data_IF_507420851675
#
_entry.id   IF_507420851675
#
_cell.length_a   1.000
_cell.length_b   1.000
_cell.length_c   1.000
_cell.angle_alpha   90.00
_cell.angle_beta   90.00
_cell.angle_gamma   90.00
#
_symmetry.space_group_name_H-M   'P 1'
#
loop_
_entity.id
_entity.type
_entity.pdbx_description
1 polymer ?
#
# COMPACT_ATOMS: atom_id res chain seq x y z
N UNK A 1 -18.63 8.33 3.49
CA UNK A 1 -17.84 9.04 2.21
C UNK A 1 -17.20 8.16 1.58
N UNK A 2 -16.39 8.57 0.47
CA UNK A 2 -15.61 7.69 -0.52
C UNK A 2 -14.41 7.19 -0.01
N UNK A 3 -13.90 6.26 0.41
CA UNK A 3 -13.02 5.03 0.82
C UNK A 3 -12.67 4.45 -0.10
N UNK A 4 -10.80 4.41 -0.15
CA UNK A 4 -9.84 3.94 -0.93
C UNK A 4 -8.91 3.03 -0.15
N UNK A 5 -8.79 1.91 -0.05
CA UNK A 5 -7.73 1.03 0.59
C UNK A 5 -6.53 0.96 -0.21
N UNK A 6 -5.58 1.22 -0.01
CA UNK A 6 -3.66 1.07 -0.20
C UNK A 6 -3.42 0.11 0.96
N UNK A 7 -3.27 -1.23 0.31
CA UNK A 7 -2.51 -1.89 1.21
C UNK A 7 -1.27 -2.81 0.58
N UNK A 8 -0.36 -3.02 1.51
CA UNK A 8 1.14 -2.87 1.02
C UNK A 8 2.32 -3.46 2.47
N UNK A 9 3.17 -3.62 1.81
CA UNK A 9 4.16 -4.56 2.82
C UNK A 9 4.94 -3.10 3.68
N UNK A 10 4.96 -2.12 2.86
CA UNK A 10 5.55 -0.83 3.29
C UNK A 10 6.86 -1.06 3.74
N UNK A 11 7.94 -1.65 3.20
CA UNK A 11 9.30 -2.20 3.46
C UNK A 11 10.37 -1.67 3.14
N UNK A 12 10.54 0.39 2.91
CA UNK A 12 9.46 1.08 4.10
C UNK A 12 8.27 1.49 2.82
N UNK A 13 7.70 2.68 3.55
CA UNK A 13 7.09 3.08 2.73
C UNK A 13 8.08 4.35 2.00
N UNK A 14 7.20 4.60 0.97
CA UNK A 14 7.89 5.76 -0.05
C UNK A 14 7.18 6.86 -0.61
N UNK A 15 7.74 7.85 -1.13
CA UNK A 15 6.84 9.09 -1.90
C UNK A 15 6.28 8.47 -3.17
N UNK A 16 6.37 7.47 -3.56
CA UNK A 16 5.87 6.68 -4.91
C UNK A 16 4.47 6.20 -4.59
N UNK A 17 4.32 5.63 -2.99
CA UNK A 17 3.43 5.08 -2.32
C UNK A 17 1.90 6.50 -2.13
N UNK A 18 2.80 7.40 -1.08
CA UNK A 18 2.21 8.80 -1.17
C UNK A 18 1.73 9.37 -2.31
N UNK A 19 2.57 9.36 -3.34
CA UNK A 19 2.01 10.10 -4.56
C UNK A 19 0.59 9.45 -5.13
N UNK A 20 0.78 7.71 -5.21
CA UNK A 20 -0.42 7.16 -5.54
C UNK A 20 -1.48 7.50 -4.90
N UNK A 21 -1.90 7.83 -3.69
CA UNK A 21 -2.82 7.74 -2.63
C UNK A 21 -3.02 9.38 -3.20
N UNK A 22 -2.40 10.29 -3.25
CA UNK A 22 -2.53 11.67 -3.29
C UNK A 22 -3.02 11.38 -4.81
N UNK A 23 -2.94 11.28 -5.71
CA UNK A 23 -3.35 11.42 -7.29
C UNK A 23 -4.92 10.36 -7.39
N UNK A 24 -5.11 8.92 -6.07
CA UNK A 24 -6.12 8.75 -6.21
C UNK A 24 -7.30 9.34 -5.71
N UNK A 25 -6.97 10.16 -4.66
CA UNK A 25 -7.68 11.62 -4.04
C UNK A 25 -8.56 12.43 -4.90
N UNK A 26 -7.25 13.09 -5.50
CA UNK A 26 -7.27 14.27 -6.47
C UNK A 26 -8.07 13.86 -7.72
N UNK A 27 -7.98 12.95 -8.57
CA UNK A 27 -8.23 12.28 -10.13
C UNK A 27 -9.59 11.50 -9.81
N UNK A 28 -10.02 10.60 -8.76
CA UNK A 28 -11.24 10.07 -8.86
C UNK A 28 -12.02 10.31 -7.72
N UNK A 29 -11.51 11.41 -6.68
CA UNK A 29 -12.54 12.26 -6.07
C UNK A 29 -12.68 11.34 -4.72
N UNK A 30 -11.75 10.48 -4.21
CA UNK A 30 -11.96 10.03 -3.33
C UNK A 30 -11.86 10.96 -2.02
N UNK A 31 -12.60 10.78 -0.86
CA UNK A 31 -12.29 11.63 0.35
C UNK A 31 -11.57 11.06 1.34
N UNK A 32 -10.70 9.65 1.35
CA UNK A 32 -9.90 9.56 2.25
C UNK A 32 -9.69 8.19 1.85
N UNK A 33 -7.83 8.20 1.78
CA UNK A 33 -7.33 6.43 1.93
C UNK A 33 -6.61 6.00 3.10
N UNK A 34 -7.04 4.58 3.17
CA UNK A 34 -6.39 3.89 4.56
C UNK A 34 -5.83 3.26 3.90
N UNK A 35 -4.64 3.93 4.49
CA UNK A 35 -3.01 2.93 4.43
C UNK A 35 -2.56 1.17 5.46
N UNK A 36 -2.83 0.29 5.33
CA UNK A 36 -2.88 -1.07 5.64
C UNK A 36 -2.03 -1.29 5.51
N UNK A 37 -1.02 -1.72 6.77
CA UNK A 37 0.52 -2.57 5.98
C UNK A 37 0.20 -4.15 6.37
N UNK A 38 0.78 -4.60 6.08
CA UNK A 38 0.68 -6.83 5.84
C UNK A 38 1.18 -6.60 7.01
N UNK A 39 0.55 -7.85 8.09
CA UNK A 39 1.43 -8.46 8.86
C UNK A 39 2.53 -9.57 8.36
N UNK A 40 1.79 -10.35 7.37
CA UNK A 40 2.15 -11.26 6.63
C UNK A 40 1.86 -11.05 5.13
N UNK A 41 2.29 -10.40 4.21
CA UNK A 41 1.67 -10.37 2.85
C UNK A 41 1.78 -12.24 2.26
N UNK A 42 0.55 -12.65 1.80
CA UNK A 42 -0.24 -13.41 1.53
C UNK A 42 0.77 -13.61 -0.16
N UNK A 43 1.43 -12.64 -0.93
CA UNK A 43 1.73 -13.21 -2.52
C UNK A 43 3.72 -12.62 -2.27
N UNK A 44 4.59 -12.63 -0.77
CA UNK A 44 5.33 -12.48 -0.68
C UNK A 44 6.35 -13.07 0.55
N UNK A 45 7.21 -13.44 0.64
CA UNK A 45 7.73 -13.87 1.77
C UNK A 45 8.69 -12.68 2.06
N UNK A 46 8.82 -12.92 3.18
CA UNK A 46 9.28 -11.43 4.27
C UNK A 46 10.39 -12.01 5.06
N UNK A 47 11.15 -11.45 5.32
CA UNK A 47 12.44 -11.78 6.07
C UNK A 47 11.83 -11.96 7.45
N UNK A 48 12.33 -13.09 8.47
CA UNK A 48 12.23 -13.08 9.87
C UNK A 48 12.54 -11.50 10.49
N UNK A 49 13.53 -11.03 9.73
CA UNK A 49 13.88 -9.41 10.36
C UNK A 49 13.42 -8.46 10.07
N UNK A 50 11.75 -8.89 9.33
CA UNK A 50 11.15 -7.93 9.07
C UNK A 50 10.29 -7.72 10.27
N UNK A 51 9.91 -6.64 10.74
CA UNK A 51 8.74 -5.94 11.79
C UNK A 51 7.97 -5.36 11.35
N UNK A 52 6.83 -6.18 11.60
CA UNK A 52 5.35 -5.16 10.92
C UNK A 52 4.81 -4.08 11.71
N UNK A 53 5.73 -4.26 13.42
CA UNK A 53 5.26 -2.69 13.64
C UNK A 53 6.10 -1.65 13.50
N UNK A 54 7.61 -1.95 13.01
CA UNK A 54 8.26 -0.93 12.72
C UNK A 54 7.70 -0.31 11.14
N UNK A 55 7.21 -1.50 10.52
CA UNK A 55 6.60 -0.77 9.26
C UNK A 55 5.41 -0.01 9.42
N UNK A 56 4.39 -0.03 10.53
CA UNK A 56 3.15 0.02 10.61
C UNK A 56 3.56 1.37 10.97
N UNK A 57 5.00 1.82 12.33
CA UNK A 57 5.61 3.08 12.66
C UNK A 57 5.90 4.27 11.26
N UNK A 58 6.58 3.65 10.17
CA UNK A 58 6.91 3.91 8.80
C UNK A 58 5.83 4.71 8.52
N UNK A 59 4.80 3.79 8.13
CA UNK A 59 3.34 4.90 7.82
C UNK A 59 2.51 5.66 8.30
N UNK A 60 2.55 5.40 9.92
CA UNK A 60 2.27 6.71 10.62
C UNK A 60 2.67 7.90 10.22
N UNK A 61 4.05 7.74 10.66
CA UNK A 61 5.09 8.82 10.44
C UNK A 61 5.06 9.60 9.19
N UNK A 62 4.93 8.44 7.54
CA UNK A 62 4.73 8.94 6.77
C UNK A 62 3.99 9.79 6.18
N UNK A 63 2.42 9.88 6.86
CA UNK A 63 1.38 10.06 6.85
C UNK A 63 0.98 11.50 7.67
N UNK A 64 1.24 11.49 8.50
CA UNK A 64 1.19 12.78 9.50
C UNK A 64 0.82 13.61 9.26
N UNK A 65 0.05 14.50 9.51
CA UNK A 65 -0.39 15.92 9.08
C UNK A 65 -1.43 15.63 7.77
N UNK A 66 -1.73 14.71 7.28
CA UNK A 66 -2.62 14.72 6.19
C UNK A 66 -4.21 13.84 7.12
N UNK A 67 -5.31 14.97 6.90
CA UNK A 67 -6.74 14.18 7.28
C UNK A 67 -6.81 13.45 6.77
N UNK A 68 -7.06 13.38 5.37
CA UNK A 68 -7.42 12.01 4.17
C UNK A 68 -6.54 10.79 4.15
N UNK A 69 -5.69 10.70 5.16
CA UNK A 69 -4.39 9.49 5.26
C UNK A 69 -5.51 8.77 6.38
N UNK A 70 -5.58 8.03 6.55
CA UNK A 70 -6.11 6.94 7.51
C UNK A 70 -4.95 5.74 7.81
N UNK A 71 -4.29 5.81 8.68
CA UNK A 71 -3.54 4.04 9.11
C UNK A 71 -4.52 3.13 9.75
N UNK A 72 -4.85 2.12 9.55
CA UNK A 72 -5.22 1.07 10.38
C UNK A 72 -4.03 -0.32 10.61
N UNK A 73 -4.62 -0.92 11.45
CA UNK A 73 -3.12 -1.87 12.06
C UNK A 73 -3.91 -2.94 12.30
N UNK A 74 -5.17 -3.30 11.58
CA UNK A 74 -5.86 -4.36 11.79
C UNK A 74 -5.35 -5.75 10.96
N UNK A 75 -3.93 -5.91 10.38
CA UNK A 75 -3.54 -6.59 9.89
C UNK A 75 -2.35 -7.37 10.63
N UNK A 76 -1.52 -6.27 10.99
CA UNK A 76 -0.85 -6.19 12.13
C UNK A 76 -1.32 -6.35 13.40
N UNK A 77 -2.37 -6.44 13.94
CA UNK A 77 -3.06 -6.79 15.52
C UNK A 77 -3.20 -8.03 14.98
N UNK A 78 -3.97 -8.54 13.97
CA UNK A 78 -4.76 -10.10 13.82
C UNK A 78 -3.29 -10.94 13.92
N UNK A 79 -1.97 -10.42 13.19
CA UNK A 79 -0.68 -11.53 13.43
C UNK A 79 -0.53 -12.77 12.75
N UNK A 80 -1.88 -12.91 11.45
CA UNK A 80 -1.75 -14.06 10.43
C UNK A 80 -1.49 -12.98 9.28
N UNK A 81 -1.66 -14.57 8.01
CA UNK A 81 -1.71 -14.17 6.93
C UNK A 81 -2.88 -12.99 5.79
N UNK A 82 -2.10 -11.99 5.58
CA UNK A 82 -3.20 -10.87 5.32
C UNK A 82 -3.85 -11.24 3.88
N UNK A 83 -5.21 -11.25 3.92
CA UNK A 83 -6.51 -11.33 2.99
C UNK A 83 -6.97 -10.19 2.81
N UNK A 84 -6.72 -9.66 1.37
CA UNK A 84 -7.15 -8.17 1.46
C UNK A 84 -8.68 -8.31 1.45
N UNK A 85 -9.67 -9.85 1.24
CA UNK A 85 -11.08 -9.67 1.66
C UNK A 85 -11.55 -9.34 2.96
N UNK A 86 -10.62 -9.98 4.30
CA UNK A 86 -10.96 -9.73 5.61
C UNK A 86 -10.34 -7.95 5.82
N UNK A 87 -9.41 -8.03 5.27
CA UNK A 87 -9.56 -6.45 5.24
C UNK A 87 -10.59 -5.48 4.67
N UNK A 88 -11.20 -5.89 3.65
CA UNK A 88 -12.27 -4.97 3.40
C UNK A 88 -13.70 -5.39 3.88
N UNK A 89 -14.04 -6.37 4.82
CA UNK A 89 -14.60 -6.28 5.65
C UNK A 89 -14.53 -5.84 6.79
N UNK A 90 -13.34 -5.42 7.69
CA UNK A 90 -13.09 -4.94 8.62
C UNK A 90 -13.24 -3.50 8.22
N UNK A 91 -13.35 -2.76 7.51
CA UNK A 91 -13.15 -1.41 6.75
C UNK A 91 -14.93 -1.21 6.55
N UNK A 92 -15.62 -2.00 5.89
CA UNK A 92 -16.60 -1.99 6.03
C UNK A 92 -17.74 -1.97 7.53
N UNK A 93 -16.92 -2.87 8.11
CA UNK A 93 -17.95 -2.63 9.61
C UNK A 93 -17.08 -1.30 9.96
N UNK A 94 -16.37 -0.80 10.17
CA UNK A 94 -15.21 0.34 10.80
C UNK A 94 -15.68 1.88 10.34
N UNK A 95 -15.76 1.98 9.43
CA UNK A 95 -15.98 3.19 8.24
C UNK A 95 -17.52 3.50 8.13
N UNK A 96 -18.62 4.63 7.80
CA UNK A 96 -19.69 4.69 7.11
C UNK A 96 -19.27 4.87 5.50
N UNK A 97 -19.01 3.53 4.86
CA UNK A 97 -18.74 4.01 3.63
C UNK A 97 -19.72 4.18 2.82
N UNK A 98 -19.63 4.96 1.57
CA UNK A 98 -20.42 5.40 0.48
C UNK A 98 -20.42 4.78 -0.79
N UNK A 99 -21.09 3.77 -1.44
CA UNK A 99 -20.65 2.82 -2.50
C UNK A 99 -19.83 2.01 -2.44
N UNK A 100 -18.71 1.34 -3.22
CA UNK A 100 -17.74 0.56 -3.17
C UNK A 100 -16.62 0.98 -2.46
N UNK A 101 -15.69 0.35 -1.90
CA UNK A 101 -14.14 0.46 -1.27
C UNK A 101 -13.37 0.77 -2.48
N UNK A 102 -12.92 1.72 -2.97
CA UNK A 102 -11.78 1.69 -3.77
C UNK A 102 -10.44 0.81 -3.22
N UNK A 103 -10.24 -0.38 -4.25
CA UNK A 103 -8.77 -0.96 -4.09
C UNK A 103 -7.56 -0.84 -4.78
N UNK A 104 -6.57 -0.24 -4.42
CA UNK A 104 -6.03 0.32 -5.03
C UNK A 104 -4.62 -0.84 -5.11
N UNK A 105 -4.13 -1.49 -6.53
CA UNK A 105 -3.37 -1.87 -6.45
C UNK A 105 -2.42 -1.57 -7.71
N UNK A 106 -1.20 -1.70 -7.77
CA UNK A 106 -0.22 -1.73 -8.54
C UNK A 106 -0.10 -2.56 -9.53
N UNK A 107 0.36 -1.82 -10.46
CA UNK A 107 0.32 -2.90 -12.07
C UNK A 107 1.17 -4.55 -12.51
N UNK A 108 2.29 -3.77 -11.46
CA UNK A 108 2.73 -5.61 -10.58
C UNK A 108 1.81 -6.81 -10.33
N UNK A 109 0.42 -5.87 -9.72
CA UNK A 109 0.49 -7.01 -9.00
C UNK A 109 -1.19 -7.75 -10.17
N UNK A 110 -1.15 -7.05 -10.90
CA UNK A 110 -2.34 -7.42 -12.14
C UNK A 110 -2.12 -8.79 -12.57
N UNK A 111 -1.21 -9.34 -12.67
CA UNK A 111 -1.01 -10.33 -13.39
C UNK A 111 -1.37 -11.74 -12.05
N UNK A 112 -0.77 -11.45 -10.83
CA UNK A 112 -1.28 -12.36 -10.34
C UNK A 112 -2.58 -12.05 -9.26
N UNK A 113 -3.98 -10.98 -10.06
CA UNK A 113 -4.78 -11.11 -8.94
C UNK A 113 -5.59 -12.22 -9.09
N UNK A 114 -5.77 -12.96 -9.83
CA UNK A 114 -6.87 -14.23 -10.54
C UNK A 114 -6.07 -15.36 -9.06
N UNK A 115 -5.16 -15.19 -8.40
CA UNK A 115 -4.74 -15.95 -7.43
C UNK A 115 -5.33 -15.55 -6.17
N UNK A 116 -5.83 -14.27 -5.79
CA UNK A 116 -6.10 -13.65 -4.63
C UNK A 116 -7.43 -14.49 -4.09
N UNK A 117 -7.66 -14.96 -2.81
CA UNK A 117 -8.21 -15.45 -1.95
C UNK A 117 -9.43 -14.83 -2.00
N UNK A 118 -10.41 -15.55 -2.35
CA UNK A 118 -11.92 -15.09 -2.56
C UNK A 118 -12.57 -14.00 -3.23
N UNK A 119 -11.21 -14.25 -4.51
CA UNK A 119 -11.31 -12.78 -5.58
C UNK A 119 -12.56 -12.54 -6.69
N UNK A 120 -13.68 -13.52 -6.72
CA UNK A 120 -14.66 -13.27 -7.32
C UNK A 120 -15.68 -12.96 -6.20
N UNK A 121 -15.58 -12.97 -4.48
CA UNK A 121 -15.94 -12.28 -4.00
C UNK A 121 -15.94 -10.90 -3.89
N UNK A 122 -14.49 -10.81 -3.63
CA UNK A 122 -13.79 -9.23 -3.34
C UNK A 122 -13.95 -8.05 -4.42
N UNK A 123 -14.33 -8.76 -6.23
CA UNK A 123 -14.68 -8.41 -7.07
C UNK A 123 -16.04 -7.77 -6.72
N UNK A 124 -16.89 -8.16 -6.32
CA UNK A 124 -18.29 -7.64 -5.81
C UNK A 124 -18.03 -6.45 -4.47
N UNK A 125 -17.37 -6.64 -4.04
CA UNK A 125 -17.44 -5.63 -2.71
C UNK A 125 -16.49 -4.21 -2.65
N UNK A 126 -15.37 -4.40 -3.85
CA UNK A 126 -14.65 -3.21 -4.60
C UNK A 126 -14.74 -2.64 -5.75
N UNK A 127 -14.35 -1.33 -6.03
CA UNK A 127 -14.09 -0.54 -7.12
C UNK A 127 -12.32 -1.31 -7.60
N UNK A 128 -12.35 -1.55 -8.98
CA UNK A 128 -10.47 -1.46 -8.94
C UNK A 128 -9.95 -0.36 -9.25
N UNK A 129 -8.62 0.37 -8.72
CA UNK A 129 -8.00 1.13 -9.16
C UNK A 129 -6.74 0.73 -9.15
N UNK A 130 -6.09 0.57 -10.64
CA UNK A 130 -5.10 0.19 -11.19
C UNK A 130 -3.87 1.32 -11.52
N UNK A 131 -2.87 1.43 -10.24
CA UNK A 131 -2.13 2.54 -10.84
C UNK A 131 -1.10 2.12 -11.84
N UNK A 132 -0.91 2.63 -12.79
CA UNK A 132 0.13 2.17 -13.46
C UNK A 132 1.33 2.63 -14.09
N UNK A 133 2.90 2.81 -14.35
CA UNK A 133 3.93 3.37 -14.69
C UNK A 133 4.44 3.85 -16.14
N UNK A 134 3.99 2.80 -16.83
CA UNK A 134 4.97 2.50 -17.93
C UNK A 134 3.43 1.77 -19.18
N UNK A 135 3.09 1.20 -18.91
CA UNK A 135 2.08 0.51 -19.89
C UNK A 135 0.85 0.30 -18.57
N UNK A 136 -0.49 0.12 -19.57
CA UNK A 136 -1.91 -0.07 -19.16
C UNK A 136 -2.00 -1.33 -19.98
N UNK A 137 -2.01 -2.22 -18.62
CA UNK A 137 -2.07 -3.61 -18.88
C UNK A 137 -3.70 -3.75 -19.04
N UNK A 138 -4.45 -4.98 -19.33
CA UNK A 138 -5.85 -5.27 -18.96
C UNK A 138 -5.82 -6.06 -18.01
N UNK A 139 -6.79 -5.84 -17.09
CA UNK A 139 -7.60 -6.37 -15.87
C UNK A 139 -7.96 -7.76 -16.15
N UNK A 140 -7.40 -8.85 -15.93
CA UNK A 140 -7.74 -9.93 -16.07
C UNK A 140 -9.34 -10.62 -15.84
N UNK A 141 -10.26 -9.95 -15.51
CA UNK A 141 -11.64 -9.83 -15.19
C UNK A 141 -12.62 -8.72 -15.99
N UNK A 142 -13.96 -9.26 -16.33
CA UNK A 142 -14.44 -7.83 -17.21
C UNK A 142 -15.77 -7.11 -16.37
N UNK A 143 -14.50 -6.25 -15.35
CA UNK A 143 -15.15 -5.91 -14.11
C UNK A 143 -14.67 -4.07 -14.56
N UNK A 144 -15.45 -2.98 -14.44
CA UNK A 144 -14.89 -1.57 -14.54
C UNK A 144 -13.54 -1.27 -13.80
N UNK A 145 -12.75 -1.19 -14.40
CA UNK A 145 -11.25 -0.52 -13.97
C UNK A 145 -11.38 0.58 -14.09
N UNK A 146 -10.88 1.32 -12.66
CA UNK A 146 -9.86 2.85 -12.63
C UNK A 146 -8.40 2.52 -12.80
N UNK A 147 -7.88 3.30 -14.16
CA UNK A 147 -6.57 3.26 -13.72
C UNK A 147 -6.29 4.61 -13.57
N UNK A 148 -4.87 5.00 -12.82
CA UNK A 148 -4.21 5.85 -12.54
C UNK A 148 -2.88 5.79 -13.06
N UNK A 149 -2.61 7.13 -13.97
CA UNK A 149 -1.34 7.12 -14.21
C UNK A 149 -0.35 7.53 -12.78
N UNK A 150 0.61 6.70 -12.73
CA UNK A 150 1.69 6.76 -11.37
C UNK A 150 2.77 7.63 -12.09
N UNK A 151 3.37 8.76 -11.81
CA UNK A 151 4.61 9.23 -12.16
C UNK A 151 5.67 7.90 -12.23
N UNK A 152 6.46 8.06 -13.74
CA UNK A 152 7.73 6.56 -13.69
C UNK A 152 8.52 7.93 -12.52
N UNK A 153 8.74 6.84 -11.67
CA UNK A 153 9.83 6.97 -9.83
C UNK A 153 10.26 5.55 -10.25
N UNK A 154 11.13 5.74 -10.52
CA UNK A 154 11.77 3.80 -10.50
C UNK A 154 12.74 4.14 -9.12
N UNK A 155 11.60 3.89 -8.30
CA UNK A 155 11.72 3.84 -6.68
C UNK A 155 10.71 2.26 -6.33
N UNK A 156 11.73 1.85 -5.63
CA UNK A 156 10.41 0.64 -4.87
C UNK A 156 11.45 0.47 -3.55
N UNK A 157 10.76 -0.17 -2.39
CA UNK A 157 11.15 -0.40 -1.39
C UNK A 157 12.40 -1.67 -1.18
N UNK A 158 12.37 -2.24 -2.66
CA UNK A 158 13.55 -2.94 -2.19
C UNK A 158 15.18 -2.20 -2.72
N UNK A 159 14.73 -1.24 -3.93
CA UNK A 159 15.57 -0.65 -4.34
C UNK A 159 15.87 0.30 -3.21
N UNK A 160 15.27 0.82 -2.03
CA UNK A 160 15.61 1.64 -0.89
C UNK A 160 16.35 1.02 0.19
N UNK A 161 15.77 -0.48 -0.02
CA UNK A 161 17.08 -1.39 0.98
C UNK A 161 18.21 -1.63 0.81
N UNK A 162 18.36 -1.90 -0.69
CA UNK A 162 19.46 -1.74 -1.22
C UNK A 162 20.23 -1.07 -1.12
N UNK A 163 20.12 0.55 -1.34
CA UNK A 163 20.80 1.34 -0.86
C UNK A 163 21.23 1.58 0.31
N UNK A 164 20.31 1.14 1.10
CA UNK A 164 20.81 1.56 2.73
C UNK A 164 22.12 0.74 3.18
N UNK A 165 21.81 -0.83 2.56
CA UNK A 165 22.98 -1.93 2.94
C UNK A 165 24.44 -1.25 2.46
N UNK A 166 23.51 -0.57 1.08
CA UNK A 166 25.27 -0.20 0.17
C UNK A 166 26.10 1.30 0.54
N UNK A 167 25.13 2.18 1.47
CA UNK A 167 25.30 3.46 1.97
C UNK A 167 25.49 4.31 1.15
N UNK A 168 24.52 4.13 0.29
CA UNK A 168 24.02 5.30 -0.97
C UNK A 168 22.63 6.39 -0.45
N UNK A 169 22.77 6.80 -0.87
CA UNK A 169 22.09 8.02 -0.59
C UNK A 169 20.12 7.71 -0.74
N UNK A 170 19.57 7.87 0.23
CA UNK A 170 17.93 7.43 0.30
C UNK A 170 17.13 8.32 0.88
N UNK A 171 17.67 9.36 1.23
CA UNK A 171 17.38 10.55 1.84
C UNK A 171 15.79 10.76 1.19
N UNK A 172 15.73 11.56 0.09
CA UNK A 172 14.44 12.01 -0.33
C UNK A 172 13.45 10.62 -1.34
N UNK A 173 14.42 9.33 -1.46
CA UNK A 173 13.41 8.60 -1.94
C UNK A 173 11.88 8.38 -0.58
N UNK A 174 11.94 8.73 0.71
CA UNK A 174 10.90 8.39 1.62
C UNK A 174 10.58 9.70 2.26
N UNK A 175 9.42 9.81 3.06
CA UNK A 175 9.61 11.24 4.01
C UNK A 175 10.61 11.36 4.98
N UNK A 176 10.73 12.84 5.13
CA UNK A 176 12.31 12.91 6.26
C UNK A 176 11.21 12.35 7.11
N UNK A 177 10.72 12.36 8.04
CA UNK A 177 10.22 11.43 8.89
C UNK A 177 10.86 10.30 9.28
N UNK A 178 10.30 9.23 7.65
CA UNK A 178 10.77 8.37 7.83
C UNK A 178 11.79 8.12 7.38
N UNK A 179 13.29 8.74 7.23
CA UNK A 179 14.39 8.99 6.83
C UNK A 179 14.73 8.77 8.20
N UNK A 180 14.33 9.35 8.85
CA UNK A 180 15.22 9.46 10.10
C UNK A 180 14.56 8.63 10.98
N UNK A 181 13.54 8.32 11.22
CA UNK A 181 13.25 6.70 11.49
C UNK A 181 14.02 5.54 11.47
N UNK A 182 14.11 5.33 10.00
CA UNK A 182 15.15 4.39 9.67
C UNK A 182 16.65 4.60 9.98
N UNK A 183 17.33 5.56 10.26
CA UNK A 183 18.45 6.02 10.67
C UNK A 183 18.61 6.16 12.42
N UNK A 184 17.62 6.31 12.93
CA UNK A 184 17.94 6.51 13.92
C UNK A 184 17.11 5.02 14.80
N UNK A 185 16.76 4.16 14.02
CA UNK A 185 16.68 2.79 14.23
C UNK A 185 17.45 1.34 13.50
N UNK A 186 18.60 2.03 13.26
CA UNK A 186 19.47 1.20 11.86
C UNK A 186 18.94 0.04 11.00
N UNK A 187 17.72 0.67 10.80
CA UNK A 187 17.22 -0.18 9.66
C UNK A 187 17.82 -0.37 8.44
N UNK A 188 17.45 -2.00 8.14
CA UNK A 188 18.65 -2.16 6.67
C UNK A 188 19.43 -2.65 6.67
N UNK A 189 20.72 -2.32 7.61
CA UNK A 189 21.69 -2.32 7.09
C UNK A 189 22.66 -3.32 6.84
N UNK A 190 22.39 -4.45 8.21
CA UNK A 190 22.61 -5.72 7.75
C UNK A 190 21.48 -6.79 7.39
N UNK A 191 20.40 -6.28 6.43
CA UNK A 191 19.87 -7.12 5.64
C UNK A 191 20.83 -7.66 4.41
#
# INVERSE_FOLDING_TARGET
>A
MRLALLGGTFNPIHIGHLYIAEEVLVSLGYERIVFVPSYRPAHKTVSEKDDPQKRLEMVRLATEGREEFIVEDCEVLRKDTSYTMDTIEYLYRRYPVTGKIGLIIGEDLVPGFPTWKMVDQLLKEVDIIVAYRTKREPFPYPVPVRYVENLVLPISSSEIRGRIKAGKAFRYLVPESVYRYICTQGLYRDA
#
